data_IF_930397295453
#
_entry.id   IF_930397295453
#
_cell.length_a   1.000
_cell.length_b   1.000
_cell.length_c   1.000
_cell.angle_alpha   90.00
_cell.angle_beta   90.00
_cell.angle_gamma   90.00
#
_symmetry.space_group_name_H-M   'P 1'
#
loop_
_entity.id
_entity.type
_entity.pdbx_description
1 polymer ?
#
# COMPACT_ATOMS: atom_id res chain seq x y z
N UNK A 1 -15.51 -9.28 14.90
CA UNK A 1 -14.92 -7.71 13.57
C UNK A 1 -13.60 -6.80 14.51
N UNK A 2 -13.17 -7.29 15.34
CA UNK A 2 -11.82 -6.95 16.21
C UNK A 2 -10.63 -7.29 15.26
N UNK A 3 -10.62 -8.62 14.49
CA UNK A 3 -9.57 -9.12 13.65
C UNK A 3 -9.44 -8.87 12.71
N UNK A 4 -10.27 -7.86 12.05
CA UNK A 4 -10.36 -7.03 10.65
C UNK A 4 -9.04 -5.86 11.05
N UNK A 5 -9.55 -5.05 12.16
CA UNK A 5 -8.22 -3.64 12.45
C UNK A 5 -6.76 -4.21 12.46
N UNK A 6 -6.36 -5.59 12.91
CA UNK A 6 -5.18 -5.31 13.63
C UNK A 6 -4.22 -6.72 12.77
N UNK A 7 -4.30 -6.83 11.20
CA UNK A 7 -3.54 -7.65 10.69
C UNK A 7 -2.19 -8.05 11.11
N UNK A 8 -1.70 -8.98 12.15
CA UNK A 8 -0.59 -9.27 12.16
C UNK A 8 0.41 -9.85 11.24
N UNK A 9 0.96 -9.10 10.34
CA UNK A 9 1.19 -9.25 9.47
C UNK A 9 2.86 -10.01 9.75
N UNK A 10 2.70 -11.34 9.60
CA UNK A 10 4.05 -12.35 10.06
C UNK A 10 4.60 -13.01 9.13
N UNK A 11 5.84 -12.53 8.48
CA UNK A 11 6.80 -12.80 7.63
C UNK A 11 7.58 -14.34 7.75
N UNK A 12 7.42 -15.44 7.75
CA UNK A 12 7.82 -16.56 8.65
C UNK A 12 9.20 -16.85 7.75
N UNK A 13 9.97 -16.13 6.93
CA UNK A 13 11.04 -15.88 6.83
C UNK A 13 11.55 -14.96 5.20
N UNK A 14 12.78 -15.29 4.77
CA UNK A 14 13.06 -14.15 3.38
C UNK A 14 12.25 -14.54 2.34
N UNK A 15 11.89 -16.16 2.14
CA UNK A 15 10.68 -15.78 0.88
C UNK A 15 9.86 -15.32 0.99
N UNK A 16 9.56 -15.18 2.20
CA UNK A 16 8.08 -14.57 2.08
C UNK A 16 8.11 -13.03 2.03
N UNK A 17 9.19 -12.45 2.60
CA UNK A 17 9.31 -11.00 2.23
C UNK A 17 9.67 -11.08 1.26
N UNK A 18 10.32 -11.89 0.37
CA UNK A 18 10.52 -11.86 -1.17
C UNK A 18 9.36 -11.89 -2.31
N UNK A 19 8.34 -12.75 -1.25
CA UNK A 19 7.10 -13.51 -2.02
C UNK A 19 6.18 -12.25 -1.86
N UNK A 20 6.17 -11.46 -0.83
CA UNK A 20 5.15 -9.89 -0.55
C UNK A 20 5.57 -9.17 -2.07
N UNK A 21 7.32 -8.79 -2.07
CA UNK A 21 7.74 -7.94 -3.10
C UNK A 21 7.22 -8.18 -4.17
N UNK A 22 7.50 -9.35 -4.44
CA UNK A 22 7.29 -9.82 -5.92
C UNK A 22 5.54 -9.34 -5.96
N UNK A 23 4.93 -10.29 -5.15
CA UNK A 23 3.30 -10.52 -5.08
C UNK A 23 2.83 -8.42 -5.01
N UNK A 24 3.20 -7.54 -4.43
CA UNK A 24 3.20 -6.08 -4.60
C UNK A 24 3.20 -5.52 -5.62
N UNK A 25 4.65 -5.95 -6.54
CA UNK A 25 5.06 -5.36 -8.34
C UNK A 25 4.08 -6.04 -9.11
N UNK A 26 3.21 -7.12 -8.65
CA UNK A 26 2.45 -7.41 -9.81
C UNK A 26 0.98 -7.20 -9.49
N UNK A 27 0.77 -6.82 -7.98
CA UNK A 27 -0.68 -6.61 -7.96
C UNK A 27 -0.84 -4.93 -7.82
N UNK A 28 0.37 -4.04 -8.30
CA UNK A 28 0.48 -3.24 -8.95
C UNK A 28 0.32 -2.52 -10.38
N UNK A 29 0.83 -3.47 -10.93
CA UNK A 29 1.07 -3.55 -12.30
C UNK A 29 -0.55 -4.04 -12.63
N UNK A 30 -1.18 -4.66 -12.19
CA UNK A 30 -2.39 -4.95 -12.57
C UNK A 30 -3.41 -4.06 -12.31
N UNK A 31 -3.24 -3.30 -10.98
CA UNK A 31 -4.16 -2.48 -10.10
C UNK A 31 -3.98 -0.64 -10.79
N UNK A 32 -2.66 -0.91 -11.41
CA UNK A 32 -2.38 1.24 -11.89
C UNK A 32 -3.50 1.02 -12.56
N UNK A 33 -4.09 0.62 -13.52
CA UNK A 33 -5.06 0.98 -14.66
C UNK A 33 -6.93 1.17 -13.86
N UNK A 34 -6.90 0.24 -12.85
CA UNK A 34 -8.18 0.61 -12.45
C UNK A 34 -8.19 1.66 -11.00
N UNK A 35 -7.23 1.56 -10.26
CA UNK A 35 -7.24 2.12 -8.98
C UNK A 35 -6.20 3.34 -8.80
N UNK A 36 -5.27 3.44 -10.05
CA UNK A 36 -4.03 4.26 -9.72
C UNK A 36 -3.06 4.03 -8.84
N UNK A 37 -1.59 4.92 -8.81
CA UNK A 37 -0.65 4.65 -7.85
C UNK A 37 0.00 5.83 -7.56
N UNK A 38 0.25 5.47 -6.44
CA UNK A 38 1.10 6.85 -5.59
C UNK A 38 0.53 7.45 -5.19
N UNK A 39 -1.30 7.76 -4.99
CA UNK A 39 -1.97 8.68 -4.59
C UNK A 39 -2.92 8.20 -2.96
N UNK A 40 -2.82 8.85 -2.21
CA UNK A 40 -3.83 8.94 -0.94
C UNK A 40 -4.79 7.89 -0.89
N UNK A 41 -5.58 8.39 -1.70
CA UNK A 41 -7.26 7.31 -2.85
C UNK A 41 -6.71 5.89 -3.18
N UNK A 42 -5.52 5.53 -3.75
CA UNK A 42 -5.20 4.22 -3.72
C UNK A 42 -4.71 3.82 -3.08
N UNK A 43 -4.01 4.22 -2.23
CA UNK A 43 -3.62 3.62 -1.21
C UNK A 43 -4.83 3.32 0.14
N UNK A 44 -5.62 4.09 -0.13
CA UNK A 44 -7.09 3.46 1.19
C UNK A 44 -7.67 2.27 0.70
N UNK A 45 -7.60 2.13 -0.88
CA UNK A 45 -8.67 0.78 -1.59
C UNK A 45 -7.54 -0.02 -1.33
N UNK A 46 -6.42 0.17 -2.12
CA UNK A 46 -5.57 -0.88 -1.77
C UNK A 46 -5.24 -1.92 -0.34
N UNK A 47 -5.20 -0.99 0.64
CA UNK A 47 -5.08 -1.26 2.25
C UNK A 47 -6.66 -2.17 2.52
N UNK A 48 -7.65 -1.06 2.28
CA UNK A 48 -8.81 -1.95 2.38
C UNK A 48 -9.53 -3.27 1.64
N UNK A 49 -8.84 -3.32 0.77
CA UNK A 49 -8.97 -4.86 -0.19
C UNK A 49 -7.88 -5.64 0.39
N UNK A 50 -6.63 -5.21 0.55
CA UNK A 50 -5.47 -6.15 1.56
C UNK A 50 -5.76 -6.63 3.21
N UNK A 51 -6.59 -5.74 3.38
CA UNK A 51 -6.95 -6.11 5.02
C UNK A 51 -8.06 -6.80 5.26
N UNK A 52 -9.00 -7.20 3.99
CA UNK A 52 -10.29 -8.08 3.87
C UNK A 52 -9.67 -9.13 3.57
N UNK A 53 -8.41 -9.25 2.86
CA UNK A 53 -8.29 -10.34 1.72
C UNK A 53 -6.81 -11.06 2.69
N UNK A 54 -6.52 -10.58 4.20
CA UNK A 54 -5.61 -10.97 4.48
C UNK A 54 -6.60 -12.39 5.92
N UNK A 55 -5.63 -13.33 5.87
CA UNK A 55 -6.39 -14.25 6.69
C UNK A 55 -7.36 -15.20 5.88
N UNK A 56 -7.58 -14.89 4.64
CA UNK A 56 -8.91 -15.78 4.13
C UNK A 56 -7.96 -16.71 3.17
N UNK A 57 -6.76 -16.67 2.51
CA UNK A 57 -6.16 -17.38 1.77
C UNK A 57 -4.98 -18.37 1.94
N UNK A 58 -4.58 -18.77 3.23
CA UNK A 58 -3.70 -19.41 3.51
C UNK A 58 -2.23 -18.45 3.51
N UNK A 59 -1.20 -19.30 3.51
CA UNK A 59 0.28 -18.57 3.34
C UNK A 59 0.54 -17.56 2.13
N UNK A 60 -0.16 -18.32 0.77
CA UNK A 60 0.01 -17.24 -0.30
C UNK A 60 -1.05 -15.95 -0.54
N UNK A 61 -2.01 -16.56 -0.19
CA UNK A 61 -2.80 -15.20 -0.34
C UNK A 61 -2.46 -14.30 0.79
N UNK A 62 -1.88 -14.68 2.09
CA UNK A 62 -1.38 -13.67 3.35
C UNK A 62 -0.35 -12.98 2.23
N UNK A 63 0.62 -13.39 1.35
CA UNK A 63 1.42 -13.18 0.55
C UNK A 63 0.91 -11.95 -0.14
N UNK A 64 -0.13 -12.20 -0.69
CA UNK A 64 -0.39 -11.10 -1.80
C UNK A 64 -1.52 -9.98 -0.79
N UNK A 65 -2.13 -10.30 0.25
CA UNK A 65 -2.51 -9.40 0.60
C UNK A 65 -2.01 -8.45 1.64
N UNK A 66 -0.64 -9.22 2.10
CA UNK A 66 0.29 -8.49 2.61
C UNK A 66 0.96 -7.33 1.52
N UNK A 67 1.30 -7.70 0.34
CA UNK A 67 1.86 -6.76 -0.86
C UNK A 67 0.85 -5.70 -0.67
N UNK A 68 -0.55 -6.18 -1.10
CA UNK A 68 -1.55 -5.32 -1.04
C UNK A 68 -1.28 -3.87 0.14
N UNK A 69 -1.39 -4.55 1.44
CA UNK A 69 -1.07 -3.33 2.71
C UNK A 69 -0.08 -2.73 2.43
N UNK A 70 1.29 -3.29 2.20
CA UNK A 70 2.31 -2.44 2.18
C UNK A 70 2.57 -1.32 1.00
N UNK A 71 2.15 -1.83 -0.30
CA UNK A 71 1.37 -1.12 -1.06
C UNK A 71 0.78 0.41 -1.00
N UNK A 72 -0.33 0.03 -0.36
CA UNK A 72 -1.16 0.91 0.13
C UNK A 72 -0.64 1.94 1.22
N UNK A 73 0.56 1.13 2.46
CA UNK A 73 1.20 2.36 2.93
C UNK A 73 2.22 3.29 2.51
N UNK A 74 2.63 2.70 1.30
CA UNK A 74 3.84 3.72 0.26
C UNK A 74 2.74 4.51 -0.28
N UNK A 75 1.75 4.34 -0.68
CA UNK A 75 0.81 5.27 -1.40
C UNK A 75 0.32 6.27 -0.85
N UNK A 76 0.37 6.08 0.92
CA UNK A 76 0.00 7.18 1.44
C UNK A 76 0.97 8.01 1.78
N UNK A 77 2.30 7.27 1.83
CA UNK A 77 3.51 7.79 2.88
C UNK A 77 4.08 8.66 1.46
N UNK A 78 3.93 7.99 -0.07
CA UNK A 78 4.00 8.99 -1.38
C UNK A 78 3.08 10.44 -1.25
N UNK A 79 1.84 9.92 -0.97
CA UNK A 79 0.93 11.26 -1.22
C UNK A 79 1.40 12.70 -0.09
N UNK A 80 2.38 11.81 1.51
CA UNK A 80 2.49 12.91 2.15
C UNK A 80 3.47 13.60 1.83
N UNK A 81 4.27 12.59 1.28
CA UNK A 81 5.65 13.29 1.41
C UNK A 81 5.31 14.43 0.28
N UNK A 82 4.48 14.22 -0.93
CA UNK A 82 4.15 15.01 -1.66
C UNK A 82 3.70 16.46 -1.43
N UNK A 83 2.51 16.31 -0.53
CA UNK A 83 2.45 17.16 -0.17
C UNK A 83 2.67 18.13 1.15
N UNK A 84 4.10 17.84 1.88
CA UNK A 84 4.87 18.19 2.52
C UNK A 84 5.71 19.44 1.57
N UNK A 85 6.30 18.35 0.57
CA UNK A 85 6.91 19.07 -0.21
C UNK A 85 6.16 20.44 -1.15
N UNK A 86 4.98 20.50 -1.11
CA UNK A 86 4.46 21.21 -2.13
C UNK A 86 3.96 22.66 -0.99
N UNK A 87 3.86 22.78 -0.01
CA UNK A 87 4.07 23.51 1.02
C UNK A 87 5.35 24.37 0.91
N UNK A 88 6.21 24.24 1.05
CA UNK A 88 7.38 25.16 0.69
C UNK A 88 7.39 25.44 -0.73
N UNK A 89 7.20 24.99 -1.57
CA UNK A 89 7.53 25.62 -2.92
C UNK A 89 6.09 27.05 -3.07
N UNK A 90 4.96 26.60 -2.84
CA UNK A 90 3.93 27.64 -3.08
C UNK A 90 4.48 28.76 -2.66
N UNK A 91 4.94 28.80 -0.95
CA UNK A 91 5.08 30.34 -0.30
C UNK A 91 6.19 31.02 -1.18
N UNK A 92 6.70 30.72 -2.21
CA UNK A 92 7.82 31.18 -2.87
C UNK A 92 7.31 32.24 -4.29
N UNK A 93 6.03 31.41 -4.59
CA UNK A 93 6.11 31.68 -6.16
C UNK A 93 4.93 32.88 -6.17
N UNK A 94 4.34 32.97 -4.77
CA UNK A 94 3.02 34.11 -4.26
C UNK A 94 3.37 35.72 -4.09
N UNK A 95 5.24 35.52 -4.18
CA UNK A 95 5.88 36.88 -3.43
C UNK A 95 6.67 37.20 -5.13
N UNK A 96 6.57 36.45 -5.87
CA UNK A 96 7.20 37.04 -7.30
C UNK A 96 6.38 37.85 -8.28
#
# INVERSE_FOLDING_TARGET
>A
MADILNPKIEAHGLWDVVGIGISKQVTERISAPYIGNGSFTSGLVKGFVGGIAYGKGGRIGNIVASGLIIDAAEDIAVSLLGKMGQGSGQARDEWS
#
